data_IF_647804635766
#
_entry.id   IF_647804635766
#
_cell.length_a   1.000
_cell.length_b   1.000
_cell.length_c   1.000
_cell.angle_alpha   90.00
_cell.angle_beta   90.00
_cell.angle_gamma   90.00
#
_symmetry.space_group_name_H-M   'P 1'
#
loop_
_entity.id
_entity.type
_entity.pdbx_description
1 polymer ?
#
# COMPACT_ATOMS: atom_id res chain seq x y z
N UNK A 1 0.66 0.99 18.71
CA UNK A 1 0.07 -0.60 18.47
C UNK A 1 -0.44 -0.31 17.62
N UNK A 2 -0.38 -0.43 16.48
CA UNK A 2 -2.10 -0.51 15.97
C UNK A 2 -2.69 -2.04 16.13
N UNK A 3 -3.44 -2.31 16.87
CA UNK A 3 -3.97 -3.12 17.25
C UNK A 3 -5.49 -3.90 16.38
N UNK A 4 -5.35 -4.12 15.01
CA UNK A 4 -6.22 -5.08 14.19
C UNK A 4 -6.95 -6.15 14.90
N UNK A 5 -6.19 -6.63 15.25
CA UNK A 5 -6.45 -7.91 15.93
C UNK A 5 -7.75 -7.95 17.08
N UNK A 6 -7.32 -6.85 17.72
CA UNK A 6 -8.52 -5.99 19.14
C UNK A 6 -9.49 -5.22 18.70
N UNK A 7 -9.65 -4.80 17.14
CA UNK A 7 -11.28 -4.59 16.59
C UNK A 7 -12.27 -6.08 16.41
N UNK A 8 -13.45 -5.56 17.00
CA UNK A 8 -14.27 -6.16 16.88
C UNK A 8 -14.68 -6.52 15.77
N UNK A 9 -15.64 -7.07 15.07
CA UNK A 9 -16.10 -7.11 13.40
C UNK A 9 -17.03 -6.33 13.31
N UNK A 10 -18.05 -5.98 14.24
CA UNK A 10 -18.13 -4.14 13.95
C UNK A 10 -17.65 -3.32 13.40
N UNK A 11 -16.05 -2.71 14.33
CA UNK A 11 -14.88 -1.78 13.85
C UNK A 11 -14.54 -2.12 12.51
N UNK A 12 -14.01 -3.54 12.07
CA UNK A 12 -13.79 -3.70 10.42
C UNK A 12 -14.65 -3.42 9.69
N UNK A 13 -16.00 -3.64 10.27
CA UNK A 13 -17.25 -3.28 9.23
C UNK A 13 -17.13 -1.72 8.83
N UNK A 14 -17.29 -1.00 9.78
CA UNK A 14 -17.21 0.44 10.12
C UNK A 14 -16.09 0.90 9.62
N UNK A 15 -15.08 0.24 9.16
CA UNK A 15 -13.87 1.06 8.49
C UNK A 15 -14.08 0.85 6.70
N UNK A 16 -14.61 -0.63 6.59
CA UNK A 16 -14.92 -0.89 5.21
C UNK A 16 -16.45 0.02 4.62
N UNK A 17 -17.02 0.26 5.27
CA UNK A 17 -18.04 1.14 4.58
C UNK A 17 -17.17 2.85 4.21
N UNK A 18 -16.75 2.74 5.52
CA UNK A 18 -16.16 4.24 5.39
C UNK A 18 -15.33 4.50 4.12
N UNK A 19 -14.58 3.31 3.51
CA UNK A 19 -14.06 3.00 2.61
C UNK A 19 -14.99 3.17 1.12
N UNK A 20 -15.82 2.15 1.02
CA UNK A 20 -16.20 2.45 -0.15
C UNK A 20 -17.62 3.56 -0.38
N UNK A 21 -17.58 4.63 1.02
CA UNK A 21 -18.20 5.99 0.70
C UNK A 21 -17.45 7.03 0.07
N UNK A 22 -15.92 6.86 -0.34
CA UNK A 22 -14.87 7.35 -0.52
C UNK A 22 -14.69 7.49 -1.71
N UNK A 23 -15.41 6.54 -2.56
CA UNK A 23 -14.87 6.72 -4.30
C UNK A 23 -13.24 6.26 -5.04
N UNK A 24 -12.85 4.90 -3.99
CA UNK A 24 -11.75 5.04 -4.61
C UNK A 24 -11.33 4.34 -5.88
N UNK A 25 -9.82 4.57 -6.56
CA UNK A 25 -10.12 4.07 -8.28
C UNK A 25 -10.08 2.76 -8.42
N UNK A 26 -10.78 2.43 -9.71
CA UNK A 26 -10.53 0.99 -10.21
C UNK A 26 -9.04 1.19 -10.32
N UNK A 27 -8.48 -0.29 -10.26
CA UNK A 27 -7.40 -0.52 -10.90
C UNK A 27 -7.46 -0.97 -12.05
N UNK A 28 -6.23 -1.54 -12.82
CA UNK A 28 -6.58 -2.70 -14.02
C UNK A 28 -5.66 -3.80 -14.46
N UNK A 29 -6.05 -4.55 -14.66
CA UNK A 29 -5.35 -5.54 -15.09
C UNK A 29 -4.04 -5.21 -15.77
N UNK A 30 -2.85 -5.75 -15.32
CA UNK A 30 -1.65 -5.55 -16.09
C UNK A 30 -1.52 -5.52 -17.51
N UNK A 31 -1.64 -4.37 -18.27
CA UNK A 31 -0.28 -5.30 -19.42
C UNK A 31 0.78 -4.61 -19.54
N UNK A 32 1.25 -5.59 -19.36
CA UNK A 32 3.17 -5.45 -19.31
C UNK A 32 3.67 -5.16 -20.05
N UNK A 33 4.45 -3.88 -20.73
CA UNK A 33 5.71 -3.66 -21.75
C UNK A 33 6.97 -2.80 -20.52
N UNK A 34 7.89 -3.96 -21.31
CA UNK A 34 9.39 -3.85 -20.14
C UNK A 34 10.39 -3.04 -21.21
N UNK A 35 9.96 -2.83 -22.46
CA UNK A 35 10.59 -1.92 -23.52
C UNK A 35 10.69 -0.90 -22.74
N UNK A 36 11.51 0.24 -21.96
CA UNK A 36 11.03 1.41 -21.53
C UNK A 36 10.55 1.30 -19.97
N UNK A 37 10.78 0.11 -19.52
CA UNK A 37 9.88 0.41 -18.23
C UNK A 37 9.94 1.48 -17.03
N UNK A 38 8.56 1.82 -17.20
CA UNK A 38 8.34 2.70 -16.48
C UNK A 38 7.81 2.76 -14.94
N UNK A 39 8.25 1.63 -14.61
CA UNK A 39 7.69 0.92 -13.83
C UNK A 39 8.26 0.77 -11.79
N UNK A 40 7.84 1.54 -11.19
CA UNK A 40 8.12 1.32 -10.01
C UNK A 40 7.91 0.80 -8.77
N UNK A 41 8.13 0.02 -7.68
CA UNK A 41 7.56 0.41 -6.01
C UNK A 41 8.22 1.48 -5.18
N UNK A 42 7.50 2.04 -5.17
CA UNK A 42 7.43 2.88 -4.33
C UNK A 42 6.87 2.48 -2.48
N UNK A 43 8.25 2.78 -1.58
CA UNK A 43 8.29 2.48 -0.29
C UNK A 43 8.70 3.74 0.64
N UNK A 44 7.78 3.92 1.72
CA UNK A 44 8.13 4.81 2.39
C UNK A 44 7.32 4.41 4.25
N UNK A 45 8.40 4.92 4.92
CA UNK A 45 8.09 4.17 6.17
C UNK A 45 8.34 5.37 7.27
N UNK A 46 7.85 5.15 8.68
CA UNK A 46 7.44 6.38 9.67
C UNK A 46 9.17 6.04 10.09
N UNK A 47 9.63 7.40 10.72
CA UNK A 47 11.29 6.97 11.71
C UNK A 47 11.14 6.07 12.64
N UNK A 48 12.31 5.23 12.63
CA UNK A 48 12.34 3.75 13.59
C UNK A 48 11.13 3.29 13.70
N UNK A 49 10.50 2.65 11.99
CA UNK A 49 9.40 2.36 12.04
C UNK A 49 8.27 2.25 13.09
N UNK A 50 8.05 3.44 13.87
CA UNK A 50 6.73 3.97 14.41
C UNK A 50 5.82 3.42 13.58
N UNK A 51 4.75 3.29 14.57
CA UNK A 51 3.34 2.98 14.14
C UNK A 51 2.19 4.21 14.41
N UNK A 52 2.65 5.49 13.20
CA UNK A 52 2.49 6.66 13.45
C UNK A 52 1.06 6.66 12.56
N UNK A 53 0.96 6.28 11.73
CA UNK A 53 -0.26 6.30 10.69
C UNK A 53 -1.04 5.26 11.34
N UNK A 54 -0.75 3.78 12.14
CA UNK A 54 -1.92 3.33 12.90
C UNK A 54 -1.84 4.04 14.33
N UNK A 55 -1.62 5.19 14.19
CA UNK A 55 -2.98 5.75 15.59
C UNK A 55 -4.43 5.21 15.73
N UNK A 56 -5.07 5.48 14.62
CA UNK A 56 -6.57 5.36 14.02
C UNK A 56 -7.02 4.68 13.14
N UNK A 57 -7.70 4.43 12.87
CA UNK A 57 -8.74 4.05 11.17
C UNK A 57 -8.67 5.05 10.26
N UNK A 58 -9.06 6.18 11.07
CA UNK A 58 -9.03 7.38 10.25
C UNK A 58 -8.01 7.89 9.66
N UNK A 59 -6.66 7.93 10.62
CA UNK A 59 -5.66 8.59 10.10
C UNK A 59 -4.75 7.27 8.76
N UNK A 60 -5.07 5.93 9.11
CA UNK A 60 -4.79 5.21 7.62
C UNK A 60 -5.57 5.19 7.04
N UNK A 61 -6.83 6.03 6.94
CA UNK A 61 -7.95 5.81 6.05
C UNK A 61 -7.25 7.05 4.89
N UNK A 62 -6.70 8.42 5.89
CA UNK A 62 -6.39 9.62 5.20
C UNK A 62 -5.22 9.45 4.62
N UNK A 63 -4.45 8.45 5.25
CA UNK A 63 -2.70 8.39 4.71
C UNK A 63 -3.26 7.54 3.57
N UNK A 64 -4.34 6.36 3.40
CA UNK A 64 -4.29 5.71 1.93
C UNK A 64 -4.96 6.86 1.16
N UNK A 65 -5.63 7.61 1.46
CA UNK A 65 -6.61 8.87 0.40
C UNK A 65 -5.51 9.54 0.23
N UNK A 66 -4.82 9.98 1.01
CA UNK A 66 -3.36 10.92 0.27
C UNK A 66 -2.46 10.54 -0.59
N UNK A 67 -1.73 9.36 -0.17
CA UNK A 67 -1.22 8.77 -1.47
C UNK A 67 -1.26 8.28 -2.07
N UNK A 68 -2.82 7.70 -2.51
CA UNK A 68 -3.42 7.45 -3.43
C UNK A 68 -3.58 8.71 -4.68
N UNK A 69 -4.40 9.89 -4.04
CA UNK A 69 -4.29 11.00 -4.45
C UNK A 69 -3.05 11.62 -5.15
N UNK A 70 -2.36 11.47 -4.91
CA UNK A 70 -0.62 11.90 -5.21
C UNK A 70 0.06 10.75 -6.14
N UNK A 71 -0.45 9.74 -6.05
CA UNK A 71 -0.30 8.61 -7.37
C UNK A 71 -1.19 9.07 -8.54
N UNK A 72 -2.28 9.51 -8.14
CA UNK A 72 -2.98 9.39 -9.78
C UNK A 72 -2.81 10.81 -10.01
N UNK A 73 -2.13 11.64 -9.80
CA UNK A 73 -1.92 12.74 -10.10
C UNK A 73 -0.56 12.90 -11.47
N UNK A 74 0.43 11.86 -10.44
CA UNK A 74 1.58 12.07 -11.27
C UNK A 74 1.65 10.42 -11.97
N UNK A 75 1.02 9.24 -11.71
CA UNK A 75 1.10 8.53 -12.47
C UNK A 75 -0.20 7.91 -13.65
N UNK A 76 0.35 7.32 -14.72
CA UNK A 76 -0.29 6.74 -15.45
C UNK A 76 -1.10 5.24 -14.94
N UNK A 77 -0.16 4.91 -14.27
CA UNK A 77 -1.50 3.44 -13.62
C UNK A 77 -1.19 3.34 -12.03
N UNK A 78 -1.57 2.67 -11.29
CA UNK A 78 -1.73 2.10 -10.03
C UNK A 78 -1.70 0.48 -10.65
N UNK A 79 -1.06 -0.23 -9.76
CA UNK A 79 -0.97 -1.61 -9.90
C UNK A 79 -1.45 -2.07 -8.93
N UNK A 80 -1.02 -1.77 -7.74
CA UNK A 80 -1.45 -2.51 -6.35
C UNK A 80 -0.53 -1.20 -5.43
N UNK A 81 -0.83 -1.30 -3.91
CA UNK A 81 -0.69 -0.73 -2.85
C UNK A 81 -1.33 -1.29 -1.79
N UNK A 82 -0.35 -1.15 -0.81
CA UNK A 82 -0.86 -1.62 0.95
C UNK A 82 -0.14 -0.22 1.69
N UNK A 83 -0.79 0.04 2.83
CA UNK A 83 -0.89 1.24 3.95
C UNK A 83 -0.37 0.63 5.24
N UNK A 84 0.46 0.25 5.93
CA UNK A 84 1.05 -0.53 7.00
C UNK A 84 0.72 0.78 8.17
N UNK A 85 0.16 0.08 9.68
CA UNK A 85 0.48 1.34 10.36
C UNK A 85 1.82 2.14 10.87
N UNK A 86 3.03 1.49 10.00
CA UNK A 86 4.10 2.11 10.08
C UNK A 86 4.97 2.70 8.93
N UNK A 87 4.50 2.13 7.88
CA UNK A 87 4.75 2.15 6.25
C UNK A 87 3.95 1.91 5.36
N UNK A 88 4.27 2.44 4.06
CA UNK A 88 3.37 1.77 2.98
C UNK A 88 4.05 1.08 1.59
N UNK A 89 3.55 0.84 0.73
CA UNK A 89 4.31 0.48 -0.56
C UNK A 89 2.95 0.51 -2.11
N UNK A 90 3.77 1.50 -2.88
CA UNK A 90 2.57 1.40 -4.18
C UNK A 90 3.31 1.08 -5.21
N UNK A 91 2.75 0.42 -5.89
CA UNK A 91 3.58 -0.15 -7.11
C UNK A 91 2.97 0.51 -8.50
N UNK A 92 3.43 1.15 -9.34
CA UNK A 92 3.19 2.34 -9.88
C UNK A 92 3.50 1.87 -11.49
N UNK A 93 3.31 2.76 -12.50
CA UNK A 93 4.12 3.25 -14.09
C UNK A 93 3.68 4.45 -13.99
N UNK A 94 4.80 5.44 -13.98
CA UNK A 94 5.11 6.88 -14.41
C UNK A 94 6.48 7.54 -14.55
N UNK A 95 6.34 7.98 -15.80
CA UNK A 95 7.70 9.22 -16.59
C UNK A 95 8.04 10.44 -15.52
N UNK A 96 7.38 10.45 -14.56
CA UNK A 96 6.83 11.91 -13.71
C UNK A 96 7.15 11.34 -12.40
N UNK A 97 8.82 10.18 -12.19
CA UNK A 97 8.58 9.87 -11.14
C UNK A 97 9.53 11.03 -10.35
N UNK A 98 10.47 12.17 -10.67
CA UNK A 98 10.58 13.66 -10.05
C UNK A 98 9.51 14.00 -9.17
N UNK A 99 8.40 14.37 -10.00
CA UNK A 99 7.17 14.63 -9.39
C UNK A 99 6.28 14.21 -8.50
N UNK A 100 6.57 12.74 -8.94
CA UNK A 100 5.60 12.62 -7.32
C UNK A 100 6.55 12.35 -6.30
N UNK A 101 7.98 12.07 -6.28
CA UNK A 101 9.05 12.02 -5.16
C UNK A 101 8.59 13.99 -4.72
N UNK A 102 8.48 14.68 -5.76
CA UNK A 102 8.15 15.90 -4.46
C UNK A 102 6.23 16.02 -4.35
N UNK A 103 5.78 15.22 -4.37
CA UNK A 103 3.76 15.54 -4.09
C UNK A 103 3.93 14.41 -3.32
N UNK A 104 4.76 13.34 -2.91
CA UNK A 104 4.80 12.30 -1.86
C UNK A 104 5.81 13.16 -0.45
N UNK A 105 6.79 14.35 -1.26
CA UNK A 105 7.53 14.78 0.10
C UNK A 105 6.66 16.31 0.41
N UNK A 106 5.56 16.52 -0.12
CA UNK A 106 4.82 17.31 -0.23
C UNK A 106 3.54 17.12 1.16
N UNK A 107 3.01 15.76 0.92
CA UNK A 107 2.39 14.93 1.93
C UNK A 107 3.47 14.50 3.15
N UNK A 108 4.24 14.41 3.10
CA UNK A 108 5.32 13.46 4.32
C UNK A 108 5.06 14.96 5.51
N UNK A 109 5.57 16.19 4.09
CA UNK A 109 5.52 17.49 5.66
C UNK A 109 4.13 18.31 5.90
N UNK A 110 2.67 17.61 5.37
CA UNK A 110 2.00 17.72 6.05
C UNK A 110 1.40 17.04 7.05
N UNK A 111 1.28 15.82 6.31
CA UNK A 111 0.97 14.85 7.51
C UNK A 111 1.80 14.32 8.39
N UNK A 112 3.30 14.90 8.62
CA UNK A 112 3.97 15.19 9.39
C UNK A 112 3.52 16.33 10.54
N UNK A 113 3.28 17.84 10.33
CA UNK A 113 2.76 18.41 11.05
C UNK A 113 1.07 18.22 11.37
N UNK A 114 0.07 17.93 10.66
CA UNK A 114 -1.18 17.53 11.02
C UNK A 114 -1.20 16.86 12.14
N UNK A 115 -0.36 15.24 12.02
CA UNK A 115 -0.49 14.31 13.11
C UNK A 115 0.18 14.29 14.50
N UNK A 116 1.69 15.08 14.40
CA UNK A 116 1.99 15.80 15.12
C UNK A 116 1.22 16.90 16.15
N UNK A 117 0.19 17.67 15.63
CA UNK A 117 -0.83 18.33 16.51
C UNK A 117 -2.01 17.76 17.26
N UNK A 118 -1.98 16.64 16.32
CA UNK A 118 -3.29 15.36 16.93
C UNK A 118 -2.55 15.10 18.12
N UNK A 119 -1.38 14.38 18.12
CA UNK A 119 -0.71 13.56 19.14
C UNK A 119 -0.01 14.51 20.10
N UNK A 120 -0.30 15.51 20.03
CA UNK A 120 0.42 16.74 20.91
C UNK A 120 2.19 16.34 21.29
N UNK A 121 2.36 16.28 19.79
CA UNK A 121 4.01 15.97 19.52
C UNK A 121 4.91 16.71 19.08
N UNK A 122 4.34 17.74 18.72
CA UNK A 122 5.13 18.62 17.81
C UNK A 122 6.55 19.00 17.85
N UNK A 123 7.32 18.59 16.65
CA UNK A 123 8.77 18.86 16.35
C UNK A 123 8.99 17.39 16.30
N UNK A 124 8.47 16.13 16.58
CA UNK A 124 8.62 14.75 16.63
C UNK A 124 8.72 14.21 14.93
N UNK A 125 9.91 13.51 14.90
CA UNK A 125 10.62 13.18 13.06
C UNK A 125 8.96 11.67 12.80
N UNK A 126 8.33 12.06 11.49
CA UNK A 126 6.99 11.16 11.77
C UNK A 126 7.80 10.32 10.43
N UNK A 127 8.54 10.45 9.16
CA UNK A 127 8.70 10.06 8.79
C UNK A 127 10.27 9.72 8.49
N UNK A 128 10.57 8.61 7.46
CA UNK A 128 12.40 8.11 7.53
C UNK A 128 11.92 7.97 6.09
N UNK A 129 12.50 9.12 5.01
CA UNK A 129 12.60 8.60 3.68
C UNK A 129 11.49 8.09 2.77
N UNK A 130 12.23 8.14 1.86
CA UNK A 130 10.97 6.74 1.23
C UNK A 130 12.23 6.92 -0.44
N UNK A 131 11.90 5.45 -0.77
CA UNK A 131 12.77 4.89 -2.10
C UNK A 131 11.54 4.63 -3.54
N UNK A 132 12.20 4.52 -4.42
CA UNK A 132 11.72 3.59 -5.56
C UNK A 132 13.20 2.82 -6.07
N UNK A 133 12.20 1.84 -6.09
CA UNK A 133 12.52 0.36 -7.05
C UNK A 133 12.05 0.39 -8.18
N UNK A 134 12.80 0.73 -9.50
CA UNK A 134 12.73 0.69 -10.91
C UNK A 134 12.26 -0.98 -11.06
N UNK A 135 11.23 -1.50 -11.33
CA UNK A 135 11.23 -2.67 -12.21
C UNK A 135 12.04 -3.47 -13.01
N UNK A 136 12.80 -4.71 -13.53
CA UNK A 136 13.32 -5.03 -14.29
C UNK A 136 13.00 -6.23 -14.95
N UNK A 137 12.24 -6.42 -14.86
CA UNK A 137 11.69 -7.90 -15.45
C UNK A 137 10.18 -8.33 -15.12
N UNK A 138 9.37 -9.21 -15.65
CA UNK A 138 8.04 -9.65 -16.14
C UNK A 138 7.65 -10.41 -14.67
N UNK A 139 8.92 -10.77 -14.13
CA UNK A 139 9.11 -11.65 -13.01
C UNK A 139 9.39 -10.88 -11.95
N UNK A 140 10.15 -9.61 -11.70
CA UNK A 140 10.06 -8.80 -10.42
C UNK A 140 9.13 -8.21 -10.43
N UNK A 141 8.26 -7.74 -11.64
CA UNK A 141 7.05 -6.87 -11.14
C UNK A 141 5.42 -8.03 -10.46
N UNK A 142 5.58 -8.96 -10.86
CA UNK A 142 4.91 -9.85 -10.79
C UNK A 142 4.99 -10.72 -8.83
N UNK A 143 5.97 -10.59 -9.00
CA UNK A 143 6.20 -10.74 -7.43
C UNK A 143 6.91 -9.73 -6.50
N UNK A 144 6.69 -9.04 -7.11
CA UNK A 144 6.26 -7.49 -5.91
C UNK A 144 5.31 -6.86 -5.78
N UNK A 145 4.35 -6.95 -6.87
CA UNK A 145 2.93 -7.04 -6.93
C UNK A 145 2.36 -8.54 -5.85
N UNK A 146 2.89 -9.27 -5.62
CA UNK A 146 2.61 -10.66 -4.37
C UNK A 146 3.37 -9.63 -3.46
N UNK A 147 4.43 -9.25 -3.22
CA UNK A 147 4.71 -8.91 -1.89
C UNK A 147 4.12 -7.75 -1.18
N UNK A 148 3.26 -6.47 -2.45
CA UNK A 148 3.09 -5.47 -1.90
C UNK A 148 1.24 -6.38 -1.09
N UNK A 149 0.71 -6.66 -1.47
CA UNK A 149 -0.74 -7.71 -1.14
C UNK A 149 -0.10 -8.50 0.06
N UNK A 150 1.21 -9.16 0.22
CA UNK A 150 1.28 -10.10 1.02
C UNK A 150 1.68 -9.44 2.31
N UNK A 151 2.07 -8.14 2.23
CA UNK A 151 2.68 -7.18 3.33
C UNK A 151 2.04 -7.38 4.58
N UNK A 152 0.46 -7.01 4.71
CA UNK A 152 -0.37 -6.93 6.05
C UNK A 152 0.36 -7.92 6.32
N UNK A 153 -0.07 -9.56 5.86
CA UNK A 153 0.21 -10.93 6.75
C UNK A 153 1.52 -11.16 6.85
N UNK A 154 2.17 -10.84 6.13
CA UNK A 154 4.12 -10.60 6.72
C UNK A 154 4.25 -10.36 8.44
N UNK A 155 3.49 -8.80 8.39
CA UNK A 155 3.37 -8.28 9.66
C UNK A 155 2.49 -8.97 10.71
N UNK A 156 1.76 -9.73 10.37
CA UNK A 156 0.94 -10.10 10.85
C UNK A 156 -0.10 -9.64 11.65
N UNK A 157 -0.39 -8.58 10.85
CA UNK A 157 -1.58 -7.77 10.61
C UNK A 157 -3.06 -9.00 10.50
N UNK A 158 -3.33 -9.42 9.61
CA UNK A 158 -4.24 -10.24 8.81
C UNK A 158 -3.87 -11.71 8.62
N UNK A 159 -4.40 -12.88 8.94
CA UNK A 159 -4.19 -13.81 8.26
C UNK A 159 -4.01 -14.11 6.88
N UNK A 160 -5.32 -13.20 5.89
CA UNK A 160 -5.37 -13.44 4.48
C UNK A 160 -5.16 -11.79 4.29
N UNK A 161 -4.46 -11.64 2.80
CA UNK A 161 -4.32 -10.76 2.11
C UNK A 161 -5.00 -9.85 1.90
N UNK A 162 -6.34 -10.21 1.73
CA UNK A 162 -7.62 -9.65 0.97
C UNK A 162 -8.74 -9.33 2.18
N UNK A 163 -8.24 -9.26 3.67
CA UNK A 163 -8.54 -8.57 4.68
C UNK A 163 -8.71 -7.57 5.13
N UNK A 164 -7.18 -7.22 4.46
CA UNK A 164 -6.44 -6.30 5.23
C UNK A 164 -7.40 -4.76 4.26
N UNK A 165 -8.11 -4.10 5.23
CA UNK A 165 -8.97 -3.01 4.75
C UNK A 165 -7.95 -2.01 3.58
N UNK A 166 -6.93 -1.70 4.26
CA UNK A 166 -5.91 -0.38 3.99
C UNK A 166 -5.13 -1.08 2.60
N UNK A 167 -5.34 -1.74 1.55
CA UNK A 167 -4.48 -1.84 0.74
C UNK A 167 -5.29 -2.68 -0.77
N UNK A 168 -5.08 -2.80 -2.17
CA UNK A 168 -5.57 -2.65 -3.08
C UNK A 168 -5.75 -4.43 -3.66
N UNK A 169 -5.90 -5.40 -2.37
CA UNK A 169 -5.25 -6.60 -2.39
C UNK A 169 -6.96 -7.69 -3.04
N UNK A 170 -8.37 -6.78 -2.27
CA UNK A 170 -9.43 -7.24 -2.45
C UNK A 170 -10.18 -6.40 -3.89
N UNK A 171 -10.07 -5.11 -4.37
CA UNK A 171 -9.78 -5.32 -5.54
C UNK A 171 -9.36 -5.74 -6.82
N UNK A 172 -7.98 -6.14 -6.69
CA UNK A 172 -7.25 -6.90 -7.07
C UNK A 172 -7.88 -8.38 -7.72
N UNK A 173 -8.29 -9.28 -6.63
CA UNK A 173 -9.01 -10.16 -6.44
C UNK A 173 -10.13 -10.47 -7.30
N UNK A 174 -10.77 -9.08 -7.20
CA UNK A 174 -12.35 -8.66 -8.23
C UNK A 174 -11.89 -8.74 -9.50
N UNK A 175 -11.39 -8.05 -10.18
CA UNK A 175 -10.86 -7.57 -11.54
C UNK A 175 -10.25 -9.02 -11.99
N UNK A 176 -9.06 -9.75 -11.26
CA UNK A 176 -7.98 -10.49 -11.71
C UNK A 176 -8.60 -11.90 -11.99
N UNK A 177 -9.49 -12.13 -11.02
CA UNK A 177 -10.38 -13.58 -10.02
C UNK A 177 -9.79 -14.75 -9.53
N UNK A 178 -9.92 -15.09 -8.59
CA UNK A 178 -9.28 -16.01 -8.24
C UNK A 178 -8.10 -16.99 -8.47
N UNK A 179 -8.42 -17.53 -9.78
CA UNK A 179 -7.54 -18.86 -10.07
C UNK A 179 -6.24 -17.93 -10.65
N UNK A 180 -6.95 -16.54 -11.40
CA UNK A 180 -5.26 -16.02 -11.96
C UNK A 180 -4.49 -15.68 -11.04
N UNK A 181 -4.86 -15.12 -9.95
CA UNK A 181 -4.22 -14.34 -8.68
C UNK A 181 -3.92 -15.86 -8.10
N UNK A 182 -4.04 -17.02 -7.98
CA UNK A 182 -3.50 -17.94 -7.43
C UNK A 182 -2.09 -18.41 -8.39
N UNK A 183 -2.47 -18.77 -9.86
CA UNK A 183 -1.70 -18.62 -10.61
C UNK A 183 -0.53 -17.91 -10.27
N UNK A 184 -0.62 -16.60 -10.17
CA UNK A 184 0.30 -15.54 -10.51
C UNK A 184 1.17 -15.73 -8.75
N UNK A 185 0.85 -16.33 -7.80
CA UNK A 185 1.02 -15.95 -6.45
C UNK A 185 2.43 -17.32 -6.59
N UNK A 186 1.80 -18.25 -7.41
CA UNK A 186 2.44 -19.81 -7.16
C UNK A 186 4.14 -19.48 -8.25
N UNK A 187 3.77 -18.57 -9.27
CA UNK A 187 4.65 -18.97 -10.50
C UNK A 187 5.60 -17.92 -9.95
N UNK A 188 4.80 -16.46 -9.03
CA UNK A 188 6.33 -15.76 -8.74
C UNK A 188 6.11 -15.51 -7.13
N UNK A 189 6.61 -16.20 -6.59
CA UNK A 189 6.47 -16.37 -4.74
C UNK A 189 7.61 -15.78 -4.24
N UNK A 190 7.61 -15.37 -3.48
CA UNK A 190 8.04 -14.01 -2.62
C UNK A 190 9.39 -14.77 -1.56
N UNK A 191 10.55 -15.14 -2.33
CA UNK A 191 11.34 -15.72 -1.14
C UNK A 191 10.98 -17.23 -0.65
N UNK A 192 11.35 -17.34 0.78
CA UNK A 192 10.82 -18.22 1.77
C UNK A 192 10.07 -17.76 1.94
N UNK A 193 9.47 -16.85 2.01
CA UNK A 193 7.56 -16.35 2.97
C UNK A 193 6.44 -17.07 1.85
N UNK A 194 5.72 -17.63 3.02
CA UNK A 194 3.94 -18.02 2.68
C UNK A 194 4.51 -19.29 1.19
N UNK A 195 4.74 -20.84 2.17
CA UNK A 195 4.57 -22.37 1.91
C UNK A 195 3.02 -22.03 1.76
N UNK A 196 2.36 -21.61 1.89
CA UNK A 196 0.68 -21.41 1.91
C UNK A 196 0.05 -20.21 0.87
N UNK A 197 -0.42 -20.84 0.21
CA UNK A 197 -1.72 -19.81 -0.51
C UNK A 197 -2.83 -20.03 1.11
N UNK A 198 -2.66 -18.78 1.69
CA UNK A 198 -3.37 -18.86 2.56
C UNK A 198 -4.57 -18.11 2.80
N UNK A 199 -5.74 -19.05 1.89
CA UNK A 199 -7.24 -18.89 2.09
C UNK A 199 -7.51 -19.51 3.57
#
# INVERSE_FOLDING_TARGET
MYNWRKLTDVQKQEALELRQSRHLPWHSPPHLDFEGARQYLISSACYEHKPIIGTSSERMTECESSVIQVCEEFCSHIYAWCILPNHYHVLIKTDRIKDLRFGLGQFHGRSSFEWNGEDNRRGRKVWHNWFDRRMKSERHFLATLNYVHHNPVHHGYVEHWQDWPWSSAREYLEQVGHERAKTIWQEYPILDYGSKWDL
#
